data_IF_708574530378
#
_entry.id   IF_708574530378
#
_cell.length_a   1.000
_cell.length_b   1.000
_cell.length_c   1.000
_cell.angle_alpha   90.00
_cell.angle_beta   90.00
_cell.angle_gamma   90.00
#
_symmetry.space_group_name_H-M   'P 1'
#
loop_
_entity.id
_entity.type
_entity.pdbx_description
1 polymer ?
#
# COMPACT_ATOMS: atom_id res chain seq x y z
N UNK A 1 -3.32 23.37 -8.80
CA UNK A 1 -3.35 21.72 -9.36
C UNK A 1 -2.09 22.13 -9.96
N UNK A 2 -1.12 20.30 -9.46
CA UNK A 2 -0.07 20.66 -10.57
C UNK A 2 -0.78 19.94 -11.58
N UNK A 3 -0.22 19.99 -12.43
CA UNK A 3 -0.76 19.39 -13.87
C UNK A 3 0.89 18.76 -14.14
N UNK A 4 1.43 17.41 -15.07
CA UNK A 4 2.12 17.03 -16.02
C UNK A 4 1.27 16.88 -17.25
N UNK A 5 2.13 17.59 -18.39
CA UNK A 5 1.83 17.27 -19.61
C UNK A 5 2.61 15.83 -19.99
N UNK A 6 2.15 14.93 -21.02
CA UNK A 6 2.25 13.92 -21.10
C UNK A 6 2.17 14.40 -23.06
N UNK A 7 3.41 14.39 -23.71
CA UNK A 7 3.13 14.42 -25.21
C UNK A 7 2.97 13.25 -25.62
N UNK A 8 2.21 12.29 -26.33
CA UNK A 8 1.88 10.92 -26.57
C UNK A 8 2.86 11.18 -28.09
N UNK A 9 3.07 10.17 -28.27
CA UNK A 9 3.68 9.89 -30.18
C UNK A 9 3.28 10.60 -31.21
N UNK A 10 1.73 10.69 -30.87
CA UNK A 10 0.75 11.93 -31.68
C UNK A 10 0.84 12.79 -31.69
N UNK A 11 2.02 13.67 -30.91
CA UNK A 11 2.35 14.82 -30.43
C UNK A 11 0.75 15.60 -30.23
N UNK A 12 -0.19 15.04 -29.13
CA UNK A 12 -1.48 15.85 -28.44
C UNK A 12 -0.43 15.48 -26.73
N UNK A 13 -1.09 16.96 -26.42
CA UNK A 13 -0.53 16.99 -24.51
C UNK A 13 -2.05 16.17 -23.93
N UNK A 14 -1.52 15.42 -22.84
CA UNK A 14 -2.49 14.70 -22.34
C UNK A 14 -2.33 15.28 -20.32
N UNK A 15 -2.76 16.40 -20.55
CA UNK A 15 -2.45 17.56 -18.98
C UNK A 15 -3.37 16.05 -18.11
N UNK A 16 -2.41 15.55 -16.94
CA UNK A 16 -2.59 14.72 -15.87
C UNK A 16 -2.99 15.46 -14.92
N UNK A 17 -3.75 15.61 -14.03
CA UNK A 17 -3.82 16.09 -12.71
C UNK A 17 -3.02 14.89 -11.76
N UNK A 18 -1.93 15.97 -10.75
CA UNK A 18 -1.10 15.20 -9.84
C UNK A 18 -1.58 15.14 -8.69
N UNK A 19 -2.10 13.58 -8.02
CA UNK A 19 -2.56 13.68 -6.70
C UNK A 19 -2.03 14.51 -6.02
N UNK A 20 -2.94 15.49 -5.16
CA UNK A 20 -2.32 16.10 -4.28
C UNK A 20 -1.60 15.39 -2.95
N UNK A 21 -0.81 16.36 -2.34
CA UNK A 21 -0.15 15.88 -0.89
C UNK A 21 -0.80 15.39 -0.09
N UNK A 22 -2.05 15.91 0.15
CA UNK A 22 -3.46 15.32 1.24
C UNK A 22 -3.44 14.09 1.01
N UNK A 23 -3.73 13.90 -0.65
CA UNK A 23 -4.69 12.08 -0.70
C UNK A 23 -3.24 11.16 -0.44
N UNK A 24 -1.95 11.20 -0.62
CA UNK A 24 -1.11 10.50 -0.64
C UNK A 24 -0.84 10.60 0.76
N UNK A 25 -1.13 11.35 1.79
CA UNK A 25 -1.52 10.86 3.22
C UNK A 25 -1.94 10.44 3.26
N UNK A 26 -3.36 10.64 2.99
CA UNK A 26 -4.58 9.56 3.49
C UNK A 26 -4.27 8.40 3.02
N UNK A 27 -3.95 8.19 1.73
CA UNK A 27 -3.29 6.75 1.64
C UNK A 27 -2.32 6.09 2.27
N UNK A 28 -1.45 6.59 2.92
CA UNK A 28 -0.42 6.33 3.52
C UNK A 28 -0.80 5.85 4.60
N UNK A 29 -1.99 6.52 5.40
CA UNK A 29 -2.62 6.19 6.69
C UNK A 29 -3.57 5.28 6.91
N UNK A 30 -4.22 5.10 5.47
CA UNK A 30 -5.01 4.10 5.41
C UNK A 30 -4.26 2.66 5.09
N UNK A 31 -3.53 2.70 4.62
CA UNK A 31 -2.93 1.75 4.43
C UNK A 31 -2.02 1.02 5.36
N UNK A 32 -1.47 2.03 6.49
CA UNK A 32 -0.92 1.26 7.69
C UNK A 32 -2.06 0.94 8.94
N UNK A 33 -2.97 1.52 8.98
CA UNK A 33 -4.13 0.93 9.32
C UNK A 33 -4.43 -0.14 8.95
N UNK A 34 -4.80 -0.86 7.71
CA UNK A 34 -5.42 -2.03 7.12
C UNK A 34 -3.99 -2.81 7.58
N UNK A 35 -3.01 -2.75 7.86
CA UNK A 35 -2.24 -3.55 7.71
C UNK A 35 -2.03 -3.74 9.25
N UNK A 36 -1.87 -2.91 10.24
CA UNK A 36 -1.69 -3.10 11.99
C UNK A 36 -3.02 -3.74 12.26
N UNK A 37 -4.25 -3.44 11.52
CA UNK A 37 -5.54 -4.57 12.07
C UNK A 37 -5.29 -5.35 11.55
N UNK A 38 -4.64 -5.87 10.67
CA UNK A 38 -4.18 -7.49 10.01
C UNK A 38 -3.23 -7.88 11.04
N UNK A 39 -1.93 -7.30 11.22
CA UNK A 39 -1.18 -7.34 11.65
C UNK A 39 -1.44 -8.01 13.18
N UNK A 40 -2.43 -7.09 13.80
CA UNK A 40 -3.14 -7.35 14.74
C UNK A 40 -4.05 -8.76 15.37
N UNK A 41 -4.54 -8.82 14.40
CA UNK A 41 -5.56 -10.07 14.23
C UNK A 41 -4.39 -11.60 14.42
N UNK A 42 -3.15 -11.26 13.09
CA UNK A 42 -2.82 -12.68 13.33
C UNK A 42 -1.86 -12.73 14.52
N UNK A 43 -1.59 -11.64 14.86
CA UNK A 43 -0.72 -11.35 16.65
C UNK A 43 -1.88 -12.27 17.63
N UNK A 44 -3.15 -11.91 17.60
CA UNK A 44 -3.96 -12.42 18.61
C UNK A 44 -4.38 -14.17 18.28
N UNK A 45 -4.31 -13.96 17.04
CA UNK A 45 -4.35 -15.43 16.75
C UNK A 45 -3.66 -16.36 16.93
N UNK A 46 -2.17 -16.02 16.65
CA UNK A 46 -0.69 -16.87 17.02
C UNK A 46 -0.66 -16.93 18.69
N UNK A 47 -1.21 -15.72 19.49
CA UNK A 47 -0.77 -16.22 20.87
C UNK A 47 -1.58 -17.34 21.50
N UNK A 48 -3.14 -17.47 21.13
CA UNK A 48 -4.00 -18.04 21.10
C UNK A 48 -3.73 -19.60 20.79
N UNK A 49 -2.81 -19.58 19.94
CA UNK A 49 -2.38 -20.96 19.66
C UNK A 49 -1.06 -21.83 20.11
N UNK A 50 -0.03 -20.75 19.92
CA UNK A 50 1.04 -21.00 20.60
C UNK A 50 2.00 -20.69 21.84
N UNK A 51 1.21 -19.52 22.38
CA UNK A 51 1.21 -19.01 23.37
C UNK A 51 2.33 -17.61 23.74
N UNK A 52 2.32 -16.90 24.11
CA UNK A 52 3.53 -15.74 24.80
C UNK A 52 5.14 -15.77 24.55
N UNK A 53 5.64 -16.92 24.76
CA UNK A 53 7.00 -16.97 24.63
C UNK A 53 7.43 -17.49 23.38
N UNK A 54 6.63 -17.33 22.31
CA UNK A 54 7.04 -17.35 21.41
C UNK A 54 7.02 -16.01 20.08
N UNK A 55 6.32 -14.63 21.04
CA UNK A 55 6.06 -13.76 20.28
C UNK A 55 7.46 -13.48 19.53
N UNK A 56 8.62 -13.50 19.71
CA UNK A 56 9.69 -13.12 18.91
C UNK A 56 9.48 -14.04 17.74
N UNK A 57 9.49 -15.25 17.60
CA UNK A 57 9.36 -15.87 16.29
C UNK A 57 8.24 -15.27 15.70
N UNK A 58 6.75 -14.93 15.83
CA UNK A 58 6.18 -14.62 15.13
C UNK A 58 6.21 -13.31 14.38
N UNK A 59 7.01 -12.34 15.39
CA UNK A 59 7.84 -11.20 14.98
C UNK A 59 8.19 -11.40 13.44
N UNK A 60 9.85 -12.23 13.46
CA UNK A 60 10.35 -12.35 12.68
C UNK A 60 10.27 -12.81 11.75
N UNK A 61 8.87 -14.20 11.52
CA UNK A 61 9.08 -15.34 10.75
C UNK A 61 7.91 -14.27 10.14
N UNK A 62 6.80 -13.97 10.79
CA UNK A 62 5.97 -13.15 10.04
C UNK A 62 4.87 -11.99 10.05
N UNK A 63 5.60 -11.27 10.79
CA UNK A 63 5.31 -9.92 10.45
C UNK A 63 6.52 -9.08 9.98
N UNK A 64 7.23 -9.28 9.92
CA UNK A 64 8.25 -8.62 9.03
C UNK A 64 8.23 -8.88 7.84
N UNK A 65 8.18 -9.91 7.22
CA UNK A 65 7.87 -10.97 5.97
C UNK A 65 6.59 -9.78 5.38
N UNK A 66 5.40 -9.51 6.17
CA UNK A 66 4.04 -9.57 5.27
C UNK A 66 4.06 -8.15 5.59
N UNK A 67 4.68 -7.15 6.41
CA UNK A 67 4.73 -5.85 5.88
C UNK A 67 5.89 -5.39 5.00
N UNK A 68 7.17 -6.02 4.84
CA UNK A 68 8.12 -5.83 3.37
C UNK A 68 6.80 -6.11 2.48
N UNK A 69 6.50 -7.22 1.96
CA UNK A 69 5.82 -7.89 0.99
C UNK A 69 4.34 -7.00 0.84
N UNK A 70 4.01 -6.51 1.37
CA UNK A 70 2.21 -6.24 1.35
C UNK A 70 2.60 -5.07 0.27
N UNK A 71 3.15 -4.18 0.65
CA UNK A 71 3.08 -3.15 -0.36
C UNK A 71 3.44 -3.44 -2.42
N UNK A 72 4.42 -4.34 -2.31
CA UNK A 72 4.87 -4.93 -3.95
C UNK A 72 3.75 -5.90 -4.16
N UNK A 73 3.18 -6.72 -3.58
CA UNK A 73 2.34 -7.79 -3.64
C UNK A 73 1.23 -7.09 -3.83
N UNK A 74 0.72 -6.33 -3.15
CA UNK A 74 -0.53 -5.33 -3.15
C UNK A 74 -0.78 -4.74 -4.73
N UNK A 75 0.40 -3.88 -4.67
CA UNK A 75 0.58 -3.45 -6.35
C UNK A 75 0.35 -3.86 -7.40
N UNK A 76 1.20 -5.51 -7.30
CA UNK A 76 1.18 -6.35 -8.60
C UNK A 76 -0.12 -6.68 -8.65
N UNK A 77 -1.22 -7.48 -7.66
CA UNK A 77 -2.14 -7.66 -8.06
C UNK A 77 -3.39 -6.59 -8.18
N UNK A 78 -3.33 -5.32 -7.65
CA UNK A 78 -4.28 -4.66 -8.02
C UNK A 78 -3.94 -3.13 -9.30
N UNK A 79 -2.66 -3.30 -10.15
CA UNK A 79 -2.34 -2.66 -11.31
C UNK A 79 -2.12 -1.67 -10.64
N UNK A 80 -1.09 -1.35 -9.84
CA UNK A 80 -0.46 0.03 -8.93
C UNK A 80 -0.98 0.59 -8.04
N UNK A 81 -2.36 -0.10 -7.61
CA UNK A 81 -2.75 0.17 -6.39
C UNK A 81 -2.19 -0.45 -4.70
N UNK A 82 -2.50 0.40 -3.69
CA UNK A 82 -2.68 -0.59 -2.43
C UNK A 82 -4.39 -0.82 -2.60
N UNK A 83 -4.41 -1.32 -1.20
CA UNK A 83 -6.00 -0.88 -0.83
C UNK A 83 -6.03 0.44 0.42
N UNK A 84 -5.37 1.08 0.79
CA UNK A 84 -5.13 2.45 1.16
C UNK A 84 -4.95 3.32 0.16
N UNK A 85 -4.24 2.99 -1.34
CA UNK A 85 -4.26 3.95 -2.31
C UNK A 85 -5.70 3.81 -3.18
N UNK A 86 -6.28 2.78 -3.33
CA UNK A 86 -7.79 2.59 -3.66
C UNK A 86 -8.85 3.30 -2.62
N UNK A 87 -8.60 3.62 -1.67
CA UNK A 87 -9.59 4.25 -0.56
C UNK A 87 -9.60 6.08 -1.54
N UNK A 88 -8.06 6.19 -1.04
CA UNK A 88 -7.64 8.01 -1.71
C UNK A 88 -7.97 7.90 -2.95
N UNK A 89 -8.29 7.24 -3.71
CA UNK A 89 -8.89 7.33 -5.43
C UNK A 89 -7.26 7.51 -6.04
N UNK A 90 -6.41 7.04 -6.02
CA UNK A 90 -5.17 7.34 -6.45
C UNK A 90 -4.37 6.05 -7.10
N UNK A 91 -3.27 6.51 -7.99
CA UNK A 91 -3.02 5.04 -8.88
C UNK A 91 -1.71 5.39 -9.74
N UNK A 92 -0.87 4.24 -9.37
CA UNK A 92 0.75 4.66 -9.75
C UNK A 92 0.53 3.90 -10.96
N UNK A 93 0.83 5.00 -11.95
CA UNK A 93 0.58 4.69 -14.18
C UNK A 93 2.46 4.74 -13.98
N UNK A 94 2.58 4.14 -15.06
CA UNK A 94 4.12 3.65 -15.47
C UNK A 94 4.13 4.48 -16.85
N UNK A 95 4.80 5.13 -16.52
CA UNK A 95 5.26 6.57 -17.90
C UNK A 95 5.91 6.00 -19.32
N UNK A 96 5.66 4.50 -19.72
CA UNK A 96 6.49 3.92 -20.76
C UNK A 96 5.68 3.54 -21.80
#
# INVERSE_FOLDING_TARGET
>A
MRTIDITTTQKVTIEYELAALRDRIIAFFMDQLILYVFLLICWLLFMGAFGLENSELFIYIFAAPVYIFYTPVSEMLMDGQTLGKRVAGIKIVKLT
#
